data_IF_917122661454
#
_entry.id   IF_917122661454
#
_cell.length_a   1.000
_cell.length_b   1.000
_cell.length_c   1.000
_cell.angle_alpha   90.00
_cell.angle_beta   90.00
_cell.angle_gamma   90.00
#
_symmetry.space_group_name_H-M   'P 1'
#
loop_
_entity.id
_entity.type
_entity.pdbx_description
1 polymer ?
#
# COMPACT_ATOMS: atom_id res chain seq x y z
N UNK A 1 -10.84 29.79 -64.00
CA UNK A 1 -11.35 28.51 -63.12
C UNK A 1 -10.70 28.50 -61.99
N UNK A 2 -11.85 28.84 -60.86
CA UNK A 2 -11.38 28.27 -59.52
C UNK A 2 -10.48 27.72 -58.38
N UNK A 3 -10.24 28.59 -57.36
CA UNK A 3 -8.97 28.27 -56.47
C UNK A 3 -9.10 26.82 -55.78
N UNK A 4 -8.77 26.14 -55.71
CA UNK A 4 -8.30 25.67 -54.34
C UNK A 4 -6.99 25.50 -53.60
N UNK A 5 -6.34 26.11 -52.67
CA UNK A 5 -5.28 26.53 -51.48
C UNK A 5 -5.91 25.37 -50.74
N UNK A 6 -5.42 23.87 -50.22
CA UNK A 6 -5.80 23.16 -49.45
C UNK A 6 -4.42 23.67 -48.02
N UNK A 7 -5.21 24.09 -47.45
CA UNK A 7 -4.10 24.53 -45.75
C UNK A 7 -4.09 23.21 -45.12
N UNK A 8 -3.20 22.28 -45.09
CA UNK A 8 -2.62 21.08 -44.01
C UNK A 8 -3.05 21.81 -42.91
N UNK A 9 -4.12 21.80 -42.11
CA UNK A 9 -4.00 22.07 -40.43
C UNK A 9 -3.43 20.72 -39.73
N UNK A 10 -1.66 20.67 -39.59
CA UNK A 10 -0.97 19.98 -38.86
C UNK A 10 -1.66 20.03 -37.35
N UNK A 11 -2.44 19.21 -36.52
CA UNK A 11 -2.99 19.12 -35.20
C UNK A 11 -2.09 18.95 -34.38
N UNK A 12 -1.00 19.35 -33.77
CA UNK A 12 0.18 19.11 -33.00
C UNK A 12 -0.95 18.68 -31.50
N UNK A 13 -0.69 17.09 -31.25
CA UNK A 13 -1.10 16.56 -30.02
C UNK A 13 -0.22 16.48 -29.35
N UNK A 14 0.39 17.72 -28.74
CA UNK A 14 0.81 18.34 -27.01
C UNK A 14 0.35 17.38 -26.03
N UNK A 15 1.32 16.50 -25.41
CA UNK A 15 1.04 15.74 -24.65
C UNK A 15 1.32 16.30 -23.35
N UNK A 16 -0.34 17.29 -22.52
CA UNK A 16 -0.36 17.62 -21.64
C UNK A 16 0.13 16.87 -20.25
N UNK A 17 1.66 17.06 -20.23
CA UNK A 17 2.13 16.56 -18.95
C UNK A 17 1.42 17.00 -17.88
N UNK A 18 0.52 16.57 -16.88
CA UNK A 18 -0.50 17.03 -15.63
C UNK A 18 1.24 16.72 -15.09
N UNK A 19 1.90 18.35 -14.60
CA UNK A 19 2.62 18.09 -13.63
C UNK A 19 1.46 17.90 -11.89
N UNK A 20 1.95 16.34 -12.05
CA UNK A 20 1.33 16.58 -10.44
C UNK A 20 1.71 17.43 -9.30
N UNK A 21 1.03 18.11 -8.96
CA UNK A 21 2.00 18.79 -7.24
C UNK A 21 2.17 18.02 -6.73
N UNK A 22 3.54 18.29 -6.12
CA UNK A 22 3.97 17.58 -4.97
C UNK A 22 3.11 17.34 -4.32
N UNK A 23 2.79 16.00 -3.55
CA UNK A 23 2.18 15.53 -2.24
C UNK A 23 2.98 16.10 -1.00
N UNK A 24 2.60 17.46 -0.03
CA UNK A 24 3.11 17.20 1.10
C UNK A 24 3.89 16.48 2.13
N UNK A 25 5.18 16.07 2.03
CA UNK A 25 5.32 14.65 2.65
C UNK A 25 5.63 15.10 4.29
N UNK A 26 5.15 14.47 5.21
CA UNK A 26 5.40 14.76 6.68
C UNK A 26 6.92 14.92 6.85
N UNK A 27 7.49 15.48 7.28
CA UNK A 27 8.63 15.40 7.83
C UNK A 27 9.54 14.60 8.98
N UNK A 28 8.56 13.55 9.04
CA UNK A 28 9.07 12.57 10.34
C UNK A 28 9.30 11.05 9.15
N UNK A 29 9.03 10.74 7.87
CA UNK A 29 8.64 9.92 7.36
C UNK A 29 9.96 9.03 7.11
N UNK A 30 11.19 9.37 7.20
CA UNK A 30 12.40 9.01 7.45
C UNK A 30 12.38 8.40 8.83
N UNK A 31 12.16 8.80 9.93
CA UNK A 31 12.16 8.16 11.15
C UNK A 31 10.71 6.92 10.74
N UNK A 32 9.62 7.37 9.99
CA UNK A 32 8.25 6.34 10.49
C UNK A 32 8.48 5.49 9.43
N UNK A 33 9.05 5.58 8.46
CA UNK A 33 9.59 4.21 7.24
C UNK A 33 10.79 3.72 7.99
N UNK A 34 11.50 3.73 8.75
CA UNK A 34 12.98 3.40 9.15
C UNK A 34 12.28 2.09 10.52
N UNK A 35 10.87 2.94 11.23
CA UNK A 35 10.48 2.10 12.52
C UNK A 35 9.42 1.17 12.03
N UNK A 36 8.51 1.71 10.72
CA UNK A 36 7.67 0.94 10.24
C UNK A 36 8.74 -0.49 9.99
N UNK A 37 9.75 -0.36 9.01
CA UNK A 37 10.73 -1.51 8.62
C UNK A 37 10.92 -2.38 9.72
N UNK A 38 11.13 -2.11 10.95
CA UNK A 38 12.05 -2.63 11.88
C UNK A 38 10.79 -3.19 12.56
N UNK A 39 9.18 -2.94 12.70
CA UNK A 39 8.30 -3.71 13.41
C UNK A 39 7.89 -4.43 12.57
N UNK A 40 8.19 -4.39 10.90
CA UNK A 40 7.28 -5.38 9.72
C UNK A 40 8.55 -6.85 10.38
N UNK A 41 9.76 -6.65 10.25
CA UNK A 41 10.66 -7.76 10.79
C UNK A 41 10.25 -8.50 11.93
N UNK A 42 9.92 -7.67 13.03
CA UNK A 42 9.36 -8.26 14.73
C UNK A 42 7.90 -9.03 14.15
N UNK A 43 6.82 -8.30 13.37
CA UNK A 43 6.00 -9.11 13.33
C UNK A 43 5.73 -10.17 12.66
N UNK A 44 6.91 -10.11 11.54
CA UNK A 44 7.20 -11.58 11.00
C UNK A 44 7.36 -12.59 12.08
N UNK A 45 8.44 -12.47 12.82
CA UNK A 45 8.89 -13.48 13.48
C UNK A 45 8.04 -13.42 14.84
N UNK A 46 7.09 -12.62 15.33
CA UNK A 46 5.59 -12.89 15.88
C UNK A 46 4.78 -13.75 15.61
N UNK A 47 4.50 -13.81 14.21
CA UNK A 47 4.05 -14.95 12.85
C UNK A 47 4.35 -16.26 13.39
N UNK A 48 5.68 -16.44 12.78
CA UNK A 48 6.54 -17.91 13.18
C UNK A 48 6.12 -18.17 14.49
N UNK A 49 6.22 -17.46 15.36
CA UNK A 49 6.13 -18.19 16.96
C UNK A 49 4.60 -18.50 17.72
N UNK A 50 3.71 -17.84 16.68
CA UNK A 50 2.46 -17.87 16.71
C UNK A 50 2.03 -19.44 16.11
N UNK A 51 2.69 -19.88 14.62
CA UNK A 51 2.07 -20.96 13.85
C UNK A 51 1.48 -22.01 14.32
N UNK A 52 2.00 -22.71 15.65
CA UNK A 52 1.73 -23.73 15.96
C UNK A 52 0.87 -23.22 17.38
N UNK A 53 0.50 -22.66 17.37
CA UNK A 53 0.03 -21.79 19.25
C UNK A 53 -1.26 -22.44 18.98
N UNK A 54 -2.22 -22.96 20.19
CA UNK A 54 -3.52 -22.60 20.00
C UNK A 54 -4.36 -21.90 19.44
N UNK A 55 -5.48 -22.14 18.89
CA UNK A 55 -6.57 -21.15 17.50
C UNK A 55 -6.80 -20.25 18.95
N UNK A 56 -7.13 -20.01 20.02
CA UNK A 56 -7.84 -18.73 20.57
C UNK A 56 -6.18 -17.71 20.78
N UNK A 57 -4.98 -18.33 21.11
CA UNK A 57 -3.58 -17.42 20.74
C UNK A 57 -3.57 -16.97 19.25
N UNK A 58 -3.64 -17.58 18.28
CA UNK A 58 -3.21 -17.51 16.86
C UNK A 58 -4.52 -16.21 16.34
N UNK A 59 -5.58 -16.75 16.80
CA UNK A 59 -6.40 -15.32 16.74
C UNK A 59 -6.23 -14.37 17.35
N UNK A 60 -5.86 -14.06 18.08
CA UNK A 60 -5.57 -13.02 19.06
C UNK A 60 -4.26 -12.49 17.95
N UNK A 61 -3.52 -13.12 17.87
CA UNK A 61 -2.20 -12.29 17.16
C UNK A 61 -2.28 -12.28 15.70
N UNK A 62 -3.27 -12.52 15.34
CA UNK A 62 -3.60 -12.32 13.60
C UNK A 62 -4.63 -11.30 13.62
N UNK A 63 -5.29 -11.04 14.84
CA UNK A 63 -5.95 -9.56 14.82
C UNK A 63 -4.92 -8.13 14.90
N UNK A 64 -4.30 -8.60 16.05
CA UNK A 64 -3.69 -7.77 16.29
C UNK A 64 -2.42 -7.43 14.75
N UNK A 65 -1.90 -8.87 14.33
CA UNK A 65 -1.24 -8.20 13.09
C UNK A 65 -2.38 -7.65 11.98
N UNK A 66 -3.29 -7.54 11.79
CA UNK A 66 -4.37 -7.18 10.74
C UNK A 66 -3.69 -5.83 10.91
N UNK A 67 -4.13 -5.32 12.80
CA UNK A 67 -4.64 -3.76 13.22
C UNK A 67 -2.61 -3.39 12.24
N UNK A 68 -1.93 -4.19 12.77
CA UNK A 68 -0.16 -3.17 12.44
C UNK A 68 -0.23 -3.34 10.59
N UNK A 69 -0.71 -4.23 9.91
CA UNK A 69 -0.60 -4.38 8.38
C UNK A 69 -1.72 -3.00 8.06
N UNK A 70 -2.46 -2.76 8.22
CA UNK A 70 -3.50 -1.44 7.94
C UNK A 70 -2.60 0.25 8.63
N UNK A 71 -1.79 0.03 9.71
CA UNK A 71 -0.66 1.33 9.81
C UNK A 71 0.09 1.21 9.14
N UNK A 72 1.00 -0.11 9.18
CA UNK A 72 2.07 -0.45 7.97
C UNK A 72 1.90 0.51 6.30
N UNK A 73 0.41 0.13 5.59
CA UNK A 73 -0.24 0.56 4.81
C UNK A 73 -0.34 2.07 4.88
N UNK A 74 -0.37 2.62 6.04
CA UNK A 74 -0.68 3.98 5.92
C UNK A 74 0.79 4.60 6.24
N UNK A 75 1.92 4.29 6.47
CA UNK A 75 2.83 4.77 6.30
C UNK A 75 3.83 4.88 5.22
N UNK A 76 3.80 3.34 4.47
CA UNK A 76 4.05 3.79 2.72
C UNK A 76 2.63 4.57 1.75
N UNK A 77 1.84 4.53 2.15
CA UNK A 77 0.87 5.35 1.43
C UNK A 77 1.29 6.66 1.27
N UNK A 78 1.58 7.15 2.60
CA UNK A 78 2.09 8.37 3.75
C UNK A 78 3.58 9.51 2.73
N UNK A 79 4.59 7.84 3.07
CA UNK A 79 6.09 8.69 2.89
C UNK A 79 6.61 8.30 1.83
N UNK A 80 5.92 7.22 1.14
CA UNK A 80 6.44 7.20 -0.33
C UNK A 80 5.82 7.78 -1.34
N UNK A 81 6.49 7.62 -2.73
CA UNK A 81 5.68 7.68 -4.00
C UNK A 81 6.11 7.09 -5.00
N UNK A 82 5.36 7.00 -5.94
CA UNK A 82 5.85 6.34 -7.18
C UNK A 82 5.63 4.84 -6.89
N UNK A 83 6.18 3.93 -7.96
CA UNK A 83 6.24 2.52 -8.13
C UNK A 83 6.62 1.77 -6.79
N UNK A 84 7.47 2.33 -6.06
CA UNK A 84 7.46 1.56 -4.47
C UNK A 84 6.54 1.91 -3.44
N UNK A 85 6.02 2.84 -3.58
CA UNK A 85 4.67 3.34 -2.76
C UNK A 85 3.56 2.18 -3.32
N UNK A 86 3.04 2.17 -4.81
CA UNK A 86 2.27 0.95 -5.07
C UNK A 86 2.27 -0.34 -4.74
N UNK A 87 3.33 -0.83 -5.07
CA UNK A 87 4.05 -1.91 -4.59
C UNK A 87 4.17 -2.90 -3.14
N UNK A 88 4.33 -1.35 -1.80
CA UNK A 88 4.46 -1.53 -0.57
C UNK A 88 3.01 -1.61 -0.33
N UNK A 89 2.16 -0.64 -0.75
CA UNK A 89 0.63 -0.65 0.16
C UNK A 89 0.15 -2.00 -0.81
N UNK A 90 0.19 -2.34 -2.18
CA UNK A 90 -0.18 -3.25 -2.49
C UNK A 90 -0.71 -4.82 -1.72
N UNK A 91 1.24 -5.10 -1.41
CA UNK A 91 1.31 -6.01 -0.61
C UNK A 91 0.79 -6.16 0.52
N UNK A 92 0.42 -4.96 1.59
CA UNK A 92 -0.20 -4.75 2.71
C UNK A 92 -1.27 -5.52 2.25
N UNK A 93 -1.96 -4.84 1.68
CA UNK A 93 -3.76 -4.87 1.03
C UNK A 93 -3.96 -6.38 0.45
N UNK A 94 -2.97 -7.00 -0.38
CA UNK A 94 -3.03 -8.59 -0.06
C UNK A 94 -2.77 -9.36 1.16
N UNK A 95 -1.84 -8.82 1.76
CA UNK A 95 -1.95 -9.47 3.16
C UNK A 95 -2.98 -9.17 4.12
N UNK A 96 -4.07 -8.22 4.07
CA UNK A 96 -4.79 -7.97 4.69
C UNK A 96 -6.19 -8.48 4.47
N UNK A 97 -6.53 -8.86 2.76
CA UNK A 97 -6.99 -10.11 2.40
C UNK A 97 -7.04 -11.38 2.93
N UNK A 98 -5.56 -11.86 3.03
CA UNK A 98 -5.66 -13.09 3.58
C UNK A 98 -5.76 -13.40 4.80
N UNK A 99 -5.55 -12.42 5.69
CA UNK A 99 -5.94 -12.67 7.13
C UNK A 99 -7.52 -12.21 7.53
N UNK A 100 -7.72 -11.35 7.04
CA UNK A 100 -9.38 -10.98 6.92
C UNK A 100 -10.61 -11.99 6.58
N UNK A 101 -9.69 -13.29 5.57
CA UNK A 101 -10.41 -14.78 5.45
C UNK A 101 -10.06 -15.93 6.36
N UNK A 102 -8.61 -15.73 6.94
CA UNK A 102 -8.54 -16.97 8.17
C UNK A 102 -8.92 -16.28 9.62
N UNK A 103 -9.63 -14.69 9.55
CA UNK A 103 -9.99 -14.76 10.59
C UNK A 103 -11.67 -15.34 10.57
N UNK A 104 -11.98 -15.08 9.36
CA UNK A 104 -13.28 -15.23 8.84
C UNK A 104 -13.49 -16.77 9.32
N UNK A 105 -13.09 -17.51 8.76
CA UNK A 105 -13.16 -19.20 8.57
C UNK A 105 -12.70 -19.39 10.29
N UNK A 106 -11.78 -19.04 10.60
CA UNK A 106 -11.17 -19.70 11.99
C UNK A 106 -11.03 -19.40 13.13
N UNK A 107 -11.92 -17.85 13.39
CA UNK A 107 -11.66 -16.97 14.73
C UNK A 107 -12.94 -16.41 14.94
N UNK A 108 -14.25 -16.37 14.22
CA UNK A 108 -15.49 -15.94 14.74
C UNK A 108 -15.82 -14.69 14.82
N UNK A 109 -16.33 -14.08 15.51
CA UNK A 109 -17.43 -12.69 15.34
C UNK A 109 -16.89 -12.60 17.04
N UNK A 110 -15.98 -11.54 17.03
CA UNK A 110 -15.19 -11.20 19.07
C UNK A 110 -16.38 -11.21 19.76
#
# INVERSE_FOLDING_TARGET
>A
MIRRAILGVTLALLPTLAAAQPRPVPATCSRDLFQNEAAMRQRQYKMQQVANADQATQCAAWREHVAFLQKARSVFATCQSGREREQNVAQMDESLSDYRVLLANRCGKR
#
